data_IF_963650933936
#
_entry.id   IF_963650933936
#
_cell.length_a   1.000
_cell.length_b   1.000
_cell.length_c   1.000
_cell.angle_alpha   90.00
_cell.angle_beta   90.00
_cell.angle_gamma   90.00
#
_symmetry.space_group_name_H-M   'P 1'
#
loop_
_entity.id
_entity.type
_entity.pdbx_description
1 polymer ?
#
# COMPACT_ATOMS: atom_id res chain seq x y z
N UNK A 1 -1.62 27.37 -7.57
CA UNK A 1 -1.50 26.69 -7.00
C UNK A 1 -0.59 26.98 -5.51
N UNK A 2 0.57 27.13 -5.91
CA UNK A 2 2.10 27.16 -4.52
C UNK A 2 1.23 28.18 -3.67
N UNK A 3 0.73 29.34 -3.44
CA UNK A 3 0.36 30.12 -2.87
C UNK A 3 -0.83 29.49 -1.82
N UNK A 4 -1.61 28.37 -2.31
CA UNK A 4 -2.57 27.68 -1.05
C UNK A 4 -1.60 26.55 -0.44
N UNK A 5 -0.71 26.42 -0.88
CA UNK A 5 0.18 25.66 0.01
C UNK A 5 0.96 26.29 1.14
N UNK A 6 1.67 27.60 0.85
CA UNK A 6 2.06 28.02 1.61
C UNK A 6 1.79 29.02 3.58
N UNK A 7 0.33 28.45 3.45
CA UNK A 7 -0.11 28.46 4.45
C UNK A 7 0.15 27.08 5.69
N UNK A 8 0.28 26.07 5.15
CA UNK A 8 0.73 25.18 5.84
C UNK A 8 2.62 24.89 6.34
N UNK A 9 2.84 24.87 7.34
CA UNK A 9 4.15 24.62 7.75
C UNK A 9 4.74 23.04 7.69
N UNK A 10 3.77 21.85 7.86
CA UNK A 10 4.34 20.80 7.50
C UNK A 10 3.38 20.09 6.81
N UNK A 11 3.70 18.68 5.87
CA UNK A 11 3.08 17.70 4.89
C UNK A 11 3.13 16.51 6.04
N UNK A 12 2.34 15.72 5.88
CA UNK A 12 2.01 14.59 6.38
C UNK A 12 1.45 13.50 5.29
N UNK A 13 2.29 12.71 4.92
CA UNK A 13 2.58 11.75 3.67
C UNK A 13 2.23 10.18 4.21
N UNK A 14 1.13 9.87 3.94
CA UNK A 14 1.34 8.18 4.17
C UNK A 14 2.45 7.35 3.38
N UNK A 15 2.59 6.02 3.58
CA UNK A 15 3.48 5.38 2.85
C UNK A 15 2.67 4.74 1.74
N UNK A 16 1.81 3.92 1.89
CA UNK A 16 1.31 2.71 1.32
C UNK A 16 0.28 3.53 0.60
N UNK A 17 0.26 3.24 -0.65
CA UNK A 17 -0.55 3.91 -1.98
C UNK A 17 -0.32 4.91 -2.10
N UNK A 18 0.26 5.71 -1.41
CA UNK A 18 0.86 7.31 -1.34
C UNK A 18 1.64 7.43 -1.53
N UNK A 19 3.00 7.18 -1.36
CA UNK A 19 4.67 7.37 -1.59
C UNK A 19 4.77 6.41 -2.74
N UNK A 20 4.51 5.09 -2.54
CA UNK A 20 5.08 3.58 -2.86
C UNK A 20 3.83 3.08 -3.05
N UNK A 21 3.70 2.14 -4.15
CA UNK A 21 2.92 1.36 -4.33
C UNK A 21 3.59 0.37 -4.11
N UNK A 22 3.41 -0.54 -2.89
CA UNK A 22 3.61 -1.69 -2.63
C UNK A 22 2.73 -3.16 -2.40
N UNK A 23 1.65 -3.00 -3.13
CA UNK A 23 0.37 -3.77 -3.07
C UNK A 23 0.99 -4.94 -3.37
N UNK A 24 2.07 -4.89 -4.44
CA UNK A 24 2.21 -6.42 -5.06
C UNK A 24 3.04 -7.12 -3.67
N UNK A 25 3.95 -6.66 -3.36
CA UNK A 25 4.54 -7.08 -2.44
C UNK A 25 3.98 -7.99 -0.78
N UNK A 26 2.83 -6.72 -0.68
CA UNK A 26 2.22 -7.47 0.60
C UNK A 26 1.40 -8.70 0.42
N UNK A 27 0.51 -8.63 -0.90
CA UNK A 27 0.27 -9.37 -1.54
C UNK A 27 0.97 -11.04 -2.07
N UNK A 28 2.28 -10.59 -2.19
CA UNK A 28 3.15 -11.41 -2.21
C UNK A 28 3.71 -12.77 -1.03
N UNK A 29 4.08 -11.68 0.55
CA UNK A 29 4.34 -11.89 1.55
C UNK A 29 2.92 -12.87 2.12
N UNK A 30 1.95 -12.07 2.03
CA UNK A 30 0.72 -12.78 2.76
C UNK A 30 0.41 -14.41 1.75
N UNK A 31 0.42 -14.65 0.73
CA UNK A 31 0.28 -15.65 -0.07
C UNK A 31 1.56 -16.80 0.05
N UNK A 32 2.62 -16.09 0.76
CA UNK A 32 3.55 -17.31 1.22
C UNK A 32 3.27 -17.53 2.77
N UNK A 33 2.69 -16.68 3.16
CA UNK A 33 1.53 -17.10 4.63
C UNK A 33 0.78 -17.75 4.67
N UNK A 34 0.09 -17.87 3.37
CA UNK A 34 -1.14 -18.75 3.41
C UNK A 34 -0.78 -19.95 2.88
N UNK A 35 -0.04 -19.95 1.73
CA UNK A 35 0.17 -21.39 0.98
C UNK A 35 0.59 -22.56 2.45
N UNK A 36 1.81 -21.81 3.44
CA UNK A 36 1.65 -22.68 4.78
C UNK A 36 0.69 -22.99 5.35
N UNK A 37 -0.18 -22.86 5.29
CA UNK A 37 -1.39 -22.60 5.98
C UNK A 37 -2.53 -23.41 4.99
N UNK A 38 -2.20 -23.69 3.74
CA UNK A 38 -3.20 -24.92 3.22
C UNK A 38 -4.25 -23.76 2.90
N UNK A 39 -4.60 -22.39 2.79
CA UNK A 39 -5.44 -21.34 2.95
C UNK A 39 -5.21 -21.13 1.64
N UNK A 40 -6.41 -20.63 0.89
CA UNK A 40 -6.32 -19.57 -0.60
C UNK A 40 -5.64 -18.76 -0.62
N UNK A 41 -5.05 -18.22 -1.55
CA UNK A 41 -4.16 -17.39 -2.15
C UNK A 41 -5.14 -16.15 -2.24
N UNK A 42 -4.81 -14.77 -2.02
CA UNK A 42 -5.49 -13.64 -2.66
C UNK A 42 -4.64 -13.01 -3.30
N UNK A 43 -5.53 -12.10 -4.59
CA UNK A 43 -5.43 -11.11 -5.98
C UNK A 43 -5.53 -9.77 -5.36
N UNK A 44 -5.04 -9.12 -5.46
CA UNK A 44 -5.31 -7.58 -5.88
C UNK A 44 -6.01 -6.96 -6.57
N UNK A 45 -6.22 -7.78 -7.78
CA UNK A 45 -6.95 -7.56 -9.25
C UNK A 45 -8.53 -7.69 -8.73
N UNK A 46 -8.49 -8.84 -7.36
CA UNK A 46 -9.90 -9.36 -7.56
C UNK A 46 -10.62 -8.24 -6.27
N UNK A 47 -10.25 -7.42 -6.06
CA UNK A 47 -10.81 -6.97 -5.21
C UNK A 47 -10.90 -5.26 -5.30
#
# INVERSE_FOLDING_TARGET
MIEKIARYKHIIWDWNGTLINDVWLVVGIMNKMLKKRNLPKIDSEKY
#
